data_IF_638473957424
#
_entry.id   IF_638473957424
#
_cell.length_a   1.000
_cell.length_b   1.000
_cell.length_c   1.000
_cell.angle_alpha   90.00
_cell.angle_beta   90.00
_cell.angle_gamma   90.00
#
_symmetry.space_group_name_H-M   'P 1'
#
loop_
_entity.id
_entity.type
_entity.pdbx_description
1 polymer ?
#
# COMPACT_ATOMS: atom_id res chain seq x y z
N UNK A 1 19.99 -7.87 -1.94
CA UNK A 1 18.70 -7.56 -1.74
C UNK A 1 18.99 -5.87 -0.72
N UNK A 2 18.61 -4.89 -1.20
CA UNK A 2 19.18 -3.60 -0.40
C UNK A 2 19.27 -3.48 0.89
N UNK A 3 20.26 -3.30 1.43
CA UNK A 3 19.76 -2.86 3.19
C UNK A 3 18.63 -2.45 3.90
N UNK A 4 18.44 -1.52 2.90
CA UNK A 4 16.93 -1.13 3.52
C UNK A 4 15.83 -2.05 3.85
N UNK A 5 15.48 -3.05 2.76
CA UNK A 5 15.03 -4.04 2.61
C UNK A 5 15.10 -5.11 3.68
N UNK A 6 16.42 -5.70 4.24
CA UNK A 6 16.20 -6.48 5.50
C UNK A 6 16.31 -5.94 6.56
N UNK A 7 16.60 -4.32 6.89
CA UNK A 7 15.62 -3.77 8.05
C UNK A 7 14.46 -3.59 8.07
N UNK A 8 13.76 -3.53 6.84
CA UNK A 8 12.22 -3.64 7.30
C UNK A 8 11.51 -4.73 7.48
N UNK A 9 12.21 -6.08 7.21
CA UNK A 9 11.95 -7.17 7.67
C UNK A 9 11.78 -7.66 9.00
N UNK A 10 13.34 -7.20 9.43
CA UNK A 10 13.70 -7.03 10.70
C UNK A 10 12.38 -5.95 11.81
N UNK A 11 12.12 -5.36 11.40
CA UNK A 11 10.88 -4.64 12.07
C UNK A 11 9.29 -4.87 11.83
N UNK A 12 9.12 -5.74 11.04
CA UNK A 12 8.05 -6.97 10.35
C UNK A 12 8.53 -8.04 12.01
N UNK A 13 9.51 -8.55 11.87
CA UNK A 13 9.26 -9.24 13.01
C UNK A 13 9.24 -9.07 14.31
N UNK A 14 9.92 -7.52 14.47
CA UNK A 14 9.79 -7.14 15.75
C UNK A 14 8.37 -6.64 16.55
N UNK A 15 7.36 -5.96 15.55
CA UNK A 15 6.01 -6.24 15.48
C UNK A 15 5.35 -7.67 15.68
N UNK A 16 5.46 -8.30 15.11
CA UNK A 16 4.89 -9.72 15.17
C UNK A 16 5.61 -10.55 16.63
N UNK A 17 6.67 -10.38 17.18
CA UNK A 17 6.85 -10.58 18.47
C UNK A 17 6.09 -10.02 19.10
N UNK A 18 5.74 -8.81 19.07
CA UNK A 18 4.73 -8.08 19.93
C UNK A 18 2.89 -8.50 19.45
N UNK A 19 2.88 -9.43 18.89
CA UNK A 19 1.50 -9.77 18.44
C UNK A 19 0.88 -9.33 17.47
N UNK A 20 1.50 -8.09 16.71
CA UNK A 20 1.13 -7.52 15.69
C UNK A 20 0.72 -8.21 14.04
N UNK A 21 0.17 -8.29 13.33
CA UNK A 21 0.20 -8.86 11.94
C UNK A 21 0.69 -7.87 11.18
N UNK A 22 1.89 -8.17 10.10
CA UNK A 22 2.60 -6.60 10.11
C UNK A 22 2.99 -7.13 8.48
N UNK A 23 3.26 -6.34 7.57
CA UNK A 23 3.80 -6.40 6.12
C UNK A 23 4.64 -5.34 5.26
N UNK A 24 5.29 -5.96 4.46
CA UNK A 24 5.98 -4.98 3.63
C UNK A 24 4.48 -4.85 2.30
N UNK A 25 4.10 -3.96 1.95
CA UNK A 25 3.15 -3.27 1.02
C UNK A 25 3.24 -2.52 0.47
N UNK A 26 2.45 -2.35 -1.09
CA UNK A 26 2.31 -1.37 -1.66
C UNK A 26 3.66 -1.91 -2.90
N UNK A 27 4.17 -0.65 -3.79
CA UNK A 27 5.26 -0.53 -4.62
C UNK A 27 6.35 -1.31 -4.49
N UNK A 28 6.71 -1.34 -3.16
CA UNK A 28 7.90 -2.24 -2.33
C UNK A 28 7.80 -3.68 -3.21
N UNK A 29 6.84 -3.69 -2.66
CA UNK A 29 6.46 -5.49 -3.09
C UNK A 29 6.18 -5.89 -4.52
N UNK A 30 6.09 -4.73 -5.31
CA UNK A 30 5.67 -5.22 -7.07
C UNK A 30 7.22 -4.90 -7.34
N UNK A 31 8.15 -3.76 -7.02
CA UNK A 31 9.31 -3.32 -7.25
C UNK A 31 10.54 -4.76 -6.78
N UNK A 32 10.03 -5.54 -5.78
CA UNK A 32 10.69 -6.90 -5.51
C UNK A 32 10.82 -7.89 -6.67
N UNK A 33 9.32 -8.10 -6.97
CA UNK A 33 8.93 -8.89 -7.85
C UNK A 33 9.24 -8.83 -8.90
N UNK A 34 9.22 -7.26 -9.83
CA UNK A 34 9.98 -6.79 -10.54
C UNK A 34 11.63 -7.25 -11.05
N UNK A 35 12.32 -7.71 -9.76
CA UNK A 35 13.90 -7.63 -9.17
C UNK A 35 14.35 -5.81 -9.54
N UNK A 36 13.24 -5.27 -9.39
CA UNK A 36 14.10 -4.15 -9.14
C UNK A 36 14.16 -4.00 -8.10
N UNK A 37 15.13 -2.36 -7.59
CA UNK A 37 15.40 -2.23 -6.25
C UNK A 37 14.21 -0.90 -5.38
N UNK A 38 13.11 -1.87 -4.55
CA UNK A 38 12.55 -0.60 -3.58
C UNK A 38 13.22 0.57 -3.38
N UNK A 39 12.61 1.97 -4.19
CA UNK A 39 13.04 3.60 -3.71
C UNK A 39 12.22 3.44 -1.94
N UNK A 40 11.20 3.41 -1.84
CA UNK A 40 9.95 3.42 -0.96
C UNK A 40 9.34 2.02 -0.30
N UNK A 41 9.85 1.97 0.64
CA UNK A 41 9.16 0.82 1.76
C UNK A 41 8.56 1.06 2.82
N UNK A 42 7.19 0.56 2.78
CA UNK A 42 6.05 0.70 3.63
C UNK A 42 5.65 -0.37 4.21
N UNK A 43 5.10 -0.17 5.65
CA UNK A 43 4.81 -1.54 6.33
C UNK A 43 3.41 -0.98 6.76
N UNK A 44 2.39 -2.01 6.57
CA UNK A 44 0.92 -2.11 7.38
C UNK A 44 1.00 -3.00 8.16
N UNK A 45 0.24 -2.92 9.05
CA UNK A 45 -0.05 -3.27 10.68
C UNK A 45 -0.86 -3.56 11.14
N UNK A 46 -1.51 -4.69 12.18
CA UNK A 46 -2.64 -4.38 13.35
C UNK A 46 -3.06 -3.67 14.20
N UNK A 47 -1.40 -3.03 14.07
CA UNK A 47 -1.01 -2.29 15.52
C UNK A 47 -1.65 -0.99 15.09
N UNK A 48 -2.40 -0.13 16.23
CA UNK A 48 -2.49 0.59 16.39
C UNK A 48 -1.61 2.06 16.45
N UNK A 49 -1.93 3.11 15.81
CA UNK A 49 -0.60 4.37 16.13
C UNK A 49 -0.17 4.41 17.43
N UNK A 50 -1.08 4.33 18.18
CA UNK A 50 -0.44 4.53 19.33
C UNK A 50 0.17 3.27 20.52
N UNK A 51 0.05 2.35 19.74
CA UNK A 51 0.98 0.79 19.92
C UNK A 51 1.99 1.14 19.42
N UNK A 52 2.05 1.19 18.15
CA UNK A 52 3.38 1.76 17.33
C UNK A 52 4.22 2.75 18.02
N UNK A 53 3.68 3.35 18.67
CA UNK A 53 4.47 5.17 19.16
C UNK A 53 4.81 4.68 20.50
N UNK A 54 4.09 3.84 21.46
CA UNK A 54 4.33 3.07 22.71
C UNK A 54 5.72 2.04 22.00
N UNK A 55 6.23 1.23 21.47
CA UNK A 55 6.68 0.15 21.31
C UNK A 55 8.28 0.79 20.30
N UNK A 56 8.16 1.58 19.56
CA UNK A 56 9.09 2.16 18.55
C UNK A 56 9.26 3.67 18.80
N UNK A 57 10.62 4.32 18.87
CA UNK A 57 10.76 5.21 18.02
C UNK A 57 10.18 6.01 16.74
N UNK A 58 9.58 6.85 16.88
CA UNK A 58 8.69 6.82 15.84
C UNK A 58 7.70 8.61 16.14
N UNK A 59 7.67 9.21 14.67
CA UNK A 59 6.79 10.86 14.57
C UNK A 59 5.34 10.61 14.20
N UNK A 60 4.80 11.52 14.90
CA UNK A 60 3.29 10.82 14.33
C UNK A 60 2.87 12.00 12.45
N UNK A 61 3.82 11.33 11.16
CA UNK A 61 3.41 11.78 10.38
C UNK A 61 2.19 11.90 9.61
N UNK A 62 1.45 11.15 9.87
CA UNK A 62 0.24 10.84 9.39
C UNK A 62 -1.39 10.36 10.19
N UNK A 63 -0.98 11.11 11.36
CA UNK A 63 -1.73 10.49 12.24
C UNK A 63 -3.53 10.06 12.01
N UNK A 64 -3.93 11.36 11.35
CA UNK A 64 -5.55 11.25 11.15
C UNK A 64 -5.36 9.92 10.36
N UNK A 65 -4.89 9.57 9.57
CA UNK A 65 -4.85 8.35 8.52
C UNK A 65 -4.29 6.79 8.97
N UNK A 66 -3.85 7.08 10.34
CA UNK A 66 -3.32 5.91 10.91
C UNK A 66 -1.85 5.68 10.20
N UNK A 67 -1.30 6.66 9.93
CA UNK A 67 0.19 6.43 9.18
C UNK A 67 1.53 7.05 10.75
N UNK A 68 2.16 6.26 10.69
CA UNK A 68 3.32 6.92 11.89
C UNK A 68 4.65 6.47 11.35
N UNK A 69 5.97 7.61 10.91
CA UNK A 69 6.94 7.22 10.61
C UNK A 69 7.79 6.61 12.35
N UNK A 70 8.21 5.55 11.64
CA UNK A 70 9.41 4.36 12.56
C UNK A 70 10.55 4.51 12.41
N UNK A 71 11.72 4.62 13.33
CA UNK A 71 12.73 5.14 13.25
C UNK A 71 13.36 3.90 13.73
N UNK A 72 14.11 2.84 12.70
CA UNK A 72 14.32 1.42 13.00
C UNK A 72 15.87 0.94 12.28
N UNK A 73 16.81 0.82 13.19
CA UNK A 73 18.76 0.56 12.43
C UNK A 73 18.57 1.59 11.38
N UNK A 74 18.74 2.66 12.32
CA UNK A 74 19.51 3.85 11.01
C UNK A 74 18.15 3.89 9.84
N UNK A 75 17.43 3.96 9.39
CA UNK A 75 16.32 3.97 8.88
C UNK A 75 14.90 4.51 8.89
N UNK A 76 13.93 5.07 8.39
CA UNK A 76 12.59 5.40 8.47
C UNK A 76 11.67 4.58 7.60
N UNK A 77 10.81 3.88 8.28
CA UNK A 77 9.75 3.39 7.59
C UNK A 77 8.14 4.09 8.02
N UNK A 78 7.20 4.31 7.07
CA UNK A 78 6.09 4.51 7.04
C UNK A 78 5.70 2.99 7.46
N UNK A 79 4.75 3.36 8.91
CA UNK A 79 4.44 1.57 9.16
C UNK A 79 2.59 2.51 9.61
N UNK A 80 1.48 2.11 8.80
CA UNK A 80 0.31 2.42 8.83
C UNK A 80 -0.53 1.46 9.22
N UNK A 81 -1.56 1.58 10.35
CA UNK A 81 -2.35 0.81 10.62
C UNK A 81 -3.66 0.11 9.51
N UNK A 82 -3.42 -1.18 9.39
CA UNK A 82 -4.90 -2.00 8.40
C UNK A 82 -5.94 -0.53 8.93
N UNK A 83 -6.53 -0.18 7.66
CA UNK A 83 -7.90 0.49 7.64
C UNK A 83 -8.62 0.43 6.57
N UNK A 84 -10.09 0.97 7.27
CA UNK A 84 -10.88 1.36 5.83
C UNK A 84 -10.98 2.79 5.27
N UNK A 85 -11.20 2.97 4.33
CA UNK A 85 -11.35 4.44 3.70
C UNK A 85 -12.77 4.91 4.36
N UNK A 86 -13.25 6.18 4.98
CA UNK A 86 -14.39 6.56 5.57
C UNK A 86 -14.89 7.28 4.46
N UNK A 87 -16.25 8.38 4.70
CA UNK A 87 -16.32 9.19 3.74
C UNK A 87 -15.63 10.23 2.90
N UNK A 88 -15.93 10.55 2.30
CA UNK A 88 -14.73 11.78 1.56
C UNK A 88 -15.88 12.72 0.92
N UNK A 89 -15.53 14.08 1.31
CA UNK A 89 -15.82 15.18 1.18
C UNK A 89 -15.58 16.15 -0.22
N UNK A 90 -13.88 15.72 -0.45
CA UNK A 90 -13.13 16.12 -0.94
C UNK A 90 -13.05 15.46 -2.58
N UNK A 91 -13.15 14.08 -2.41
CA UNK A 91 -13.13 13.21 -3.70
C UNK A 91 -11.48 13.04 -3.64
N UNK A 92 -10.73 12.64 -2.24
CA UNK A 92 -9.36 12.28 -2.47
C UNK A 92 -9.01 12.02 -0.90
N UNK A 93 -9.33 12.54 -0.22
CA UNK A 93 -9.25 12.16 1.53
C UNK A 93 -9.95 11.69 2.62
N UNK A 94 -10.36 10.35 2.44
CA UNK A 94 -11.00 10.29 3.49
C UNK A 94 -11.56 11.28 4.76
N UNK A 95 -12.12 11.83 5.42
CA UNK A 95 -12.49 12.70 6.44
C UNK A 95 -12.16 11.88 7.87
N UNK A 96 -12.32 10.73 7.57
CA UNK A 96 -11.92 9.45 8.76
C UNK A 96 -11.42 8.33 8.35
N UNK A 97 -10.50 7.51 8.84
CA UNK A 97 -10.37 6.02 8.62
C UNK A 97 -10.91 5.03 9.50
N UNK A 98 -11.43 3.99 9.22
CA UNK A 98 -11.56 3.12 10.14
C UNK A 98 -10.95 2.26 10.45
N UNK A 99 -9.98 2.00 11.32
CA UNK A 99 -9.36 0.51 11.60
C UNK A 99 -9.81 -0.72 11.73
N UNK A 100 -9.03 -1.65 11.24
CA UNK A 100 -9.59 -2.76 10.41
C UNK A 100 -8.67 -4.04 11.42
N UNK A 101 -8.80 -5.43 11.36
CA UNK A 101 -8.62 -6.71 12.22
C UNK A 101 -7.96 -7.19 11.23
N UNK A 102 -8.22 -6.99 10.13
CA UNK A 102 -8.25 -7.79 8.81
C UNK A 102 -7.29 -6.70 7.86
N UNK A 103 -6.24 -7.43 7.11
CA UNK A 103 -5.45 -6.80 6.17
C UNK A 103 -5.85 -6.56 4.71
N UNK A 104 -6.90 -7.67 5.01
CA UNK A 104 -7.81 -7.58 3.49
C UNK A 104 -8.44 -6.22 2.68
N UNK A 105 -8.67 -5.35 4.02
CA UNK A 105 -9.33 -3.98 4.01
C UNK A 105 -8.22 -2.96 4.03
N UNK A 106 -7.09 -3.31 4.24
CA UNK A 106 -6.41 -2.45 3.80
C UNK A 106 -5.96 -2.31 2.13
N UNK A 107 -5.68 -3.62 1.64
CA UNK A 107 -5.64 -3.60 0.58
C UNK A 107 -6.67 -3.34 -0.34
N UNK A 108 -7.99 -3.20 -0.21
CA UNK A 108 -9.25 -3.55 -1.26
C UNK A 108 -9.43 -1.91 -1.77
N UNK A 109 -8.70 -1.03 -0.34
CA UNK A 109 -8.70 0.28 -0.67
C UNK A 109 -7.75 1.03 -1.73
N UNK A 110 -6.91 0.44 -1.77
CA UNK A 110 -5.56 0.70 -3.07
C UNK A 110 -6.10 0.78 -4.28
N UNK A 111 -5.07 1.56 -5.07
CA UNK A 111 -5.24 2.24 -6.47
C UNK A 111 -5.61 1.07 -6.97
N UNK A 112 -4.19 0.18 -7.34
CA UNK A 112 -3.92 -0.60 -8.43
C UNK A 112 -3.50 -1.92 -7.72
N UNK A 113 -3.77 -3.02 -8.62
CA UNK A 113 -3.76 -4.62 -8.52
C UNK A 113 -2.30 -4.91 -7.64
N UNK A 114 -1.53 -4.19 -8.66
CA UNK A 114 0.12 -4.18 -8.77
C UNK A 114 0.67 -3.54 -7.39
N UNK A 115 -0.43 -2.87 -6.56
CA UNK A 115 0.27 -2.18 -5.64
C UNK A 115 -0.71 -2.48 -4.35
N UNK A 116 -1.45 -3.76 -4.70
CA UNK A 116 -2.44 -4.63 -3.85
C UNK A 116 -1.89 -5.90 -2.98
N UNK A 117 -0.27 -5.76 -3.34
CA UNK A 117 0.36 -6.83 -2.70
C UNK A 117 1.19 -7.01 -1.27
N UNK A 118 1.12 -7.78 -0.63
CA UNK A 118 1.72 -7.84 0.43
C UNK A 118 3.09 -9.05 0.71
N UNK A 119 4.08 -8.45 1.45
CA UNK A 119 4.93 -9.62 1.10
C UNK A 119 5.19 -9.58 2.76
N UNK A 120 5.25 -10.82 3.64
CA UNK A 120 6.01 -11.17 5.10
C UNK A 120 7.59 -10.65 4.89
N UNK A 121 8.16 -11.54 6.48
CA UNK A 121 9.71 -11.19 6.67
C UNK A 121 10.14 -12.64 6.04
N UNK A 122 9.43 -13.52 5.79
CA UNK A 122 9.57 -14.74 4.95
C UNK A 122 9.80 -14.86 3.28
N UNK A 123 9.52 -13.31 2.84
CA UNK A 123 9.53 -12.95 1.68
C UNK A 123 8.12 -13.98 1.04
N UNK A 124 7.20 -13.99 1.65
CA UNK A 124 6.45 -14.55 1.21
C UNK A 124 5.06 -13.67 0.85
N UNK A 125 4.45 -13.74 -0.42
CA UNK A 125 4.14 -13.03 -1.34
C UNK A 125 2.29 -13.13 -0.90
N UNK A 126 1.30 -12.53 -0.74
CA UNK A 126 0.10 -12.60 -0.43
C UNK A 126 -0.68 -11.51 -1.58
N UNK A 127 -1.56 -12.15 -2.22
CA UNK A 127 -2.40 -11.37 -3.55
C UNK A 127 -3.91 -11.68 -3.22
N UNK A 128 -4.66 -10.76 -3.03
CA UNK A 128 -5.85 -10.88 -2.75
C UNK A 128 -6.56 -10.04 -3.65
N UNK A 129 -5.68 -9.51 -4.74
CA UNK A 129 -6.75 -8.41 -5.68
C UNK A 129 -6.20 -9.04 -7.35
N UNK A 130 -5.29 -10.12 -7.51
CA UNK A 130 -5.06 -10.17 -8.54
C UNK A 130 -3.51 -9.42 -9.21
N UNK A 131 -2.95 -8.85 -8.34
CA UNK A 131 -1.76 -8.43 -8.84
C UNK A 131 -0.41 -9.19 -9.56
N UNK A 132 -0.62 -10.29 -9.10
CA UNK A 132 1.13 -11.13 -9.25
C UNK A 132 0.60 -11.39 -11.18
N UNK A 133 -0.86 -11.48 -11.26
CA UNK A 133 -1.00 -11.95 -13.13
C UNK A 133 -0.88 -10.68 -13.60
N UNK A 134 -1.08 -9.25 -12.91
CA UNK A 134 -0.97 -7.99 -13.67
C UNK A 134 0.50 -7.67 -14.08
N UNK A 135 0.75 -7.87 -12.89
CA UNK A 135 2.52 -7.60 -13.22
C UNK A 135 3.29 -8.62 -14.24
N UNK A 136 2.60 -9.84 -14.44
CA UNK A 136 3.23 -10.46 -15.15
C UNK A 136 2.76 -10.54 -16.94
N UNK A 137 1.69 -10.02 -16.25
CA UNK A 137 1.02 -9.74 -18.14
C UNK A 137 1.33 -8.02 -18.48
N UNK A 138 2.06 -7.15 -17.44
CA UNK A 138 2.30 -5.98 -17.65
C UNK A 138 0.66 -4.92 -17.74
N UNK A 139 0.08 -5.35 -16.71
CA UNK A 139 -1.25 -4.42 -16.75
C UNK A 139 -1.20 -3.45 -15.49
N UNK A 140 -1.58 -2.48 -15.75
CA UNK A 140 -2.31 -1.64 -14.63
C UNK A 140 -4.16 -1.70 -14.43
N UNK A 141 -4.54 -1.96 -13.73
CA UNK A 141 -6.06 -2.46 -12.78
C UNK A 141 -6.31 -2.23 -11.92
N UNK A 142 -7.36 -1.04 -11.97
CA UNK A 142 -7.47 -0.91 -10.47
C UNK A 142 -8.00 -1.50 -9.60
N UNK A 143 -7.98 -1.96 -8.30
CA UNK A 143 -8.78 -2.47 -7.65
C UNK A 143 -10.20 -2.57 -7.19
N UNK A 144 -11.31 -3.86 -7.57
CA UNK A 144 -12.51 -3.05 -7.54
C UNK A 144 -12.97 -2.50 -8.97
N UNK A 145 -14.41 -1.25 -8.90
CA UNK A 145 -14.99 -1.28 -10.05
C UNK A 145 -13.97 0.30 -9.92
N UNK A 146 -13.75 0.37 -11.52
CA UNK A 146 -12.76 1.61 -11.77
C UNK A 146 -13.61 2.66 -11.51
N UNK A 147 -14.63 3.31 -12.12
CA UNK A 147 -15.75 3.95 -11.51
C UNK A 147 -15.47 4.87 -10.30
N UNK A 148 -15.83 3.93 -9.41
CA UNK A 148 -15.60 4.01 -8.19
C UNK A 148 -14.83 4.34 -7.30
N UNK A 149 -13.79 3.63 -8.12
CA UNK A 149 -12.50 4.38 -7.76
C UNK A 149 -11.95 5.70 -8.31
N UNK A 150 -11.72 5.85 -9.48
CA UNK A 150 -11.56 7.06 -9.55
C UNK A 150 -12.96 8.43 -9.03
N UNK A 151 -13.93 8.11 -8.98
CA UNK A 151 -15.19 8.86 -7.71
C UNK A 151 -14.61 9.16 -6.70
N UNK A 152 -13.85 7.95 -6.03
CA UNK A 152 -13.19 8.11 -4.77
C UNK A 152 -11.83 9.41 -4.63
N UNK A 153 -11.10 8.93 -5.81
CA UNK A 153 -9.95 9.89 -5.50
C UNK A 153 -9.85 9.74 -7.34
N UNK A 154 -9.65 11.19 -7.64
CA UNK A 154 -9.47 11.33 -8.87
C UNK A 154 -7.99 11.40 -9.54
N UNK A 155 -7.33 11.74 -8.54
CA UNK A 155 -5.86 11.49 -8.12
C UNK A 155 -5.27 10.34 -9.15
N UNK A 156 -5.92 9.27 -8.90
CA UNK A 156 -5.84 7.98 -9.57
C UNK A 156 -5.51 7.47 -11.10
N UNK A 157 -6.58 8.33 -11.51
CA UNK A 157 -6.14 9.02 -13.07
C UNK A 157 -4.73 9.20 -13.65
N UNK A 158 -4.14 10.22 -12.68
CA UNK A 158 -2.99 10.87 -13.16
C UNK A 158 -2.02 9.73 -12.54
N UNK A 159 -2.48 9.00 -11.50
CA UNK A 159 -1.32 7.84 -11.37
C UNK A 159 -1.37 6.37 -11.96
N UNK A 160 -2.38 6.18 -12.45
CA UNK A 160 -2.22 5.40 -13.48
C UNK A 160 -1.44 5.88 -14.75
N UNK A 161 -1.84 7.09 -15.53
CA UNK A 161 -0.85 7.55 -16.33
C UNK A 161 1.10 7.66 -15.85
N UNK A 162 1.18 7.81 -14.27
CA UNK A 162 2.28 8.01 -13.79
C UNK A 162 2.90 6.69 -13.53
N UNK A 163 2.26 5.51 -13.92
CA UNK A 163 2.85 4.25 -13.52
C UNK A 163 2.77 3.46 -14.91
N UNK A 164 2.49 4.20 -15.61
CA UNK A 164 2.21 3.89 -17.30
C UNK A 164 3.36 4.23 -17.78
N UNK A 165 3.64 5.47 -17.51
CA UNK A 165 5.10 5.72 -17.86
C UNK A 165 6.48 5.47 -17.12
N UNK A 166 6.29 5.29 -15.99
CA UNK A 166 7.58 4.56 -14.92
C UNK A 166 7.72 2.81 -15.56
N UNK A 167 6.56 2.32 -15.96
CA UNK A 167 6.69 0.66 -15.85
C UNK A 167 6.16 0.19 -16.97
N UNK A 168 5.99 1.05 -17.87
CA UNK A 168 5.60 0.34 -19.40
C UNK A 168 4.31 0.06 -19.95
N UNK A 169 3.77 -0.38 -18.13
CA UNK A 169 2.70 -1.39 -18.30
C UNK A 169 1.69 -0.25 -19.24
N UNK A 170 0.99 -1.38 -19.92
CA UNK A 170 -0.84 -1.40 -20.41
C UNK A 170 -1.99 -1.01 -19.20
N UNK A 171 -3.02 0.36 -19.61
CA UNK A 171 -4.18 0.19 -18.62
C UNK A 171 -5.24 -0.51 -19.08
N UNK A 172 -5.40 -0.90 -18.29
CA UNK A 172 -6.15 -2.37 -18.63
C UNK A 172 -7.53 -1.44 -19.39
N UNK A 173 -8.54 -1.85 -19.86
CA UNK A 173 -9.65 -1.61 -21.35
C UNK A 173 -10.89 -1.28 -20.37
N UNK A 174 -10.96 -1.45 -19.00
CA UNK A 174 -11.96 -1.19 -18.19
C UNK A 174 -11.88 0.42 -17.50
N UNK A 175 -11.10 -0.23 -16.92
CA UNK A 175 -9.77 0.92 -16.27
C UNK A 175 -10.09 2.32 -16.81
N UNK A 176 -9.18 2.30 -18.21
CA UNK A 176 -8.64 2.93 -19.36
C UNK A 176 -10.41 4.02 -19.48
N UNK A 177 -11.43 2.87 -19.79
CA UNK A 177 -12.40 3.34 -20.44
C UNK A 177 -13.30 4.35 -18.92
N UNK A 178 -13.11 3.93 -17.73
CA UNK A 178 -13.33 5.03 -16.95
C UNK A 178 -12.41 6.23 -16.53
N UNK A 179 -11.45 6.17 -16.89
CA UNK A 179 -10.65 7.18 -16.73
C UNK A 179 -11.15 8.12 -17.86
N UNK A 180 -11.52 8.15 -18.82
CA UNK A 180 -11.60 9.12 -19.97
C UNK A 180 -13.49 9.33 -19.58
N UNK A 181 -14.20 8.62 -19.14
CA UNK A 181 -15.75 8.65 -18.73
C UNK A 181 -15.99 9.86 -17.58
N UNK A 182 -14.55 9.87 -16.54
CA UNK A 182 -14.74 10.36 -15.31
C UNK A 182 -14.35 12.01 -15.97
N UNK A 183 -15.01 13.05 -15.21
CA UNK A 183 -15.21 14.01 -15.58
C UNK A 183 -14.48 15.00 -14.99
#
# INVERSE_FOLDING_TARGET
MALSFQKAKNLIKALKKKGYESYIVGGAVRDFIMKKEPIDIDITTKAKPTDVMRHFNSVPTGLKYGTVTVEFEDSQFEVTTFRLDGPTKDFRHPDSVIYSDNVKDDVLRRDFTINGLLMDENERIYDHVGGLEDIKHEVIRTIGNPYDRFNEDALRILRALYFQSKLGFRIDEETKQAMKDSR
#
